data_IF_896143927528
#
_entry.id   IF_896143927528
#
_cell.length_a   1.000
_cell.length_b   1.000
_cell.length_c   1.000
_cell.angle_alpha   90.00
_cell.angle_beta   90.00
_cell.angle_gamma   90.00
#
_symmetry.space_group_name_H-M   'P 1'
#
loop_
_entity.id
_entity.type
_entity.pdbx_description
1 polymer ?
#
# COMPACT_ATOMS: atom_id res chain seq x y z
N UNK A 1 29.57 -15.21 11.97
CA UNK A 1 29.13 -14.09 11.26
C UNK A 1 28.73 -12.87 11.77
N UNK A 2 29.80 -12.06 11.58
CA UNK A 2 28.80 -10.45 12.77
C UNK A 2 28.07 -9.95 11.97
N UNK A 3 26.88 -9.62 12.61
CA UNK A 3 25.62 -8.47 11.55
C UNK A 3 26.45 -7.38 11.86
N UNK A 4 26.64 -6.81 10.67
CA UNK A 4 27.24 -5.41 10.63
C UNK A 4 26.01 -4.53 10.99
N UNK A 5 26.08 -3.75 12.19
CA UNK A 5 24.93 -2.99 12.20
C UNK A 5 25.33 -2.01 11.23
N UNK A 6 23.73 -2.09 10.10
CA UNK A 6 23.64 -0.88 9.34
C UNK A 6 23.00 0.07 9.99
N UNK A 7 23.96 1.44 9.94
CA UNK A 7 23.60 2.32 10.86
C UNK A 7 22.20 3.10 10.40
N UNK A 8 21.45 3.50 11.72
CA UNK A 8 19.97 4.14 11.65
C UNK A 8 20.21 5.21 11.90
N UNK A 9 20.74 6.01 10.62
CA UNK A 9 21.03 7.42 10.51
C UNK A 9 21.54 7.54 9.07
N UNK A 10 19.83 7.83 8.23
CA UNK A 10 19.63 8.54 7.09
C UNK A 10 17.91 9.38 7.06
N UNK A 11 18.22 10.55 7.77
CA UNK A 11 17.15 11.17 7.55
C UNK A 11 16.57 11.74 6.13
N UNK A 12 15.87 10.59 5.78
CA UNK A 12 15.04 9.96 4.53
C UNK A 12 14.12 11.34 4.80
N UNK A 13 13.42 11.91 3.97
CA UNK A 13 12.61 12.99 3.62
C UNK A 13 12.07 13.03 2.33
N UNK A 14 11.01 12.57 1.91
CA UNK A 14 10.65 12.44 0.37
C UNK A 14 9.96 13.54 0.23
N UNK A 15 10.60 14.56 -0.53
CA UNK A 15 9.52 15.84 -1.33
C UNK A 15 8.62 15.74 -2.01
N UNK A 16 7.86 15.05 -1.20
CA UNK A 16 6.56 14.76 -2.54
C UNK A 16 5.31 15.72 -1.90
N UNK A 17 5.06 16.75 -3.09
CA UNK A 17 3.80 17.49 -3.05
C UNK A 17 2.42 16.49 -2.61
N UNK A 18 1.91 17.13 -1.55
CA UNK A 18 0.60 17.20 -1.00
C UNK A 18 -0.31 17.49 -1.64
N UNK A 19 -1.47 17.51 -3.02
CA UNK A 19 -2.62 18.03 -3.11
C UNK A 19 -3.30 17.91 -2.83
N UNK A 20 -4.06 18.98 -1.15
CA UNK A 20 -4.68 19.57 -0.25
C UNK A 20 -6.27 19.89 -1.01
N UNK A 21 -7.22 18.74 -1.36
CA UNK A 21 -8.09 19.36 -1.35
C UNK A 21 -9.40 20.27 -0.64
N UNK A 22 -10.37 20.89 -1.42
CA UNK A 22 -11.29 21.91 -1.12
C UNK A 22 -11.50 21.45 0.80
N UNK A 23 -11.38 22.44 1.61
CA UNK A 23 -12.04 22.13 3.09
C UNK A 23 -11.28 20.86 3.54
N UNK A 24 -10.34 20.14 3.25
CA UNK A 24 -9.56 19.35 4.20
C UNK A 24 -9.08 19.82 5.22
N UNK A 25 -9.04 19.51 6.91
CA UNK A 25 -8.90 19.84 8.12
C UNK A 25 -7.03 20.13 7.89
N UNK A 26 -6.46 21.10 7.97
CA UNK A 26 -5.04 21.47 8.45
C UNK A 26 -4.26 20.71 8.68
N UNK A 27 -4.87 19.83 10.04
CA UNK A 27 -4.25 18.90 11.03
C UNK A 27 -4.08 17.33 10.42
N UNK A 28 -5.40 17.33 9.44
CA UNK A 28 -5.06 16.04 8.64
C UNK A 28 -4.16 15.59 7.62
N UNK A 29 -4.07 17.16 6.95
CA UNK A 29 -2.68 17.26 5.87
C UNK A 29 -1.67 17.19 6.55
N UNK A 30 -1.20 17.99 6.85
CA UNK A 30 0.10 17.75 8.12
C UNK A 30 0.64 16.59 8.45
N UNK A 31 -0.44 15.45 9.02
CA UNK A 31 -0.30 14.23 9.37
C UNK A 31 0.52 13.59 7.92
N UNK A 32 -0.39 13.32 7.18
CA UNK A 32 0.12 13.32 6.00
C UNK A 32 1.11 13.36 5.45
N UNK A 33 1.43 14.54 5.21
CA UNK A 33 2.42 15.41 4.98
C UNK A 33 4.00 14.88 5.77
N UNK A 34 3.41 14.23 7.05
CA UNK A 34 4.64 14.06 7.75
C UNK A 34 4.65 12.42 7.77
N UNK A 35 3.68 12.01 7.32
CA UNK A 35 3.59 10.47 6.98
C UNK A 35 4.43 10.34 5.42
N UNK A 36 4.23 10.58 4.63
CA UNK A 36 5.05 10.88 3.47
C UNK A 36 6.46 11.09 3.66
N UNK A 37 7.27 11.78 4.47
CA UNK A 37 8.51 12.17 4.94
C UNK A 37 9.38 10.63 5.06
N UNK A 38 8.63 10.07 5.57
CA UNK A 38 8.66 8.65 6.31
C UNK A 38 8.89 7.58 4.94
N UNK A 39 8.50 7.96 3.77
CA UNK A 39 8.64 7.04 2.83
C UNK A 39 10.39 7.00 2.25
N UNK A 40 10.58 5.68 1.68
CA UNK A 40 11.74 6.17 1.06
C UNK A 40 12.08 7.10 0.04
N UNK A 41 13.72 7.88 -0.12
CA UNK A 41 13.32 8.63 -1.08
C UNK A 41 13.04 8.37 -2.79
N UNK A 42 13.98 6.68 -2.87
CA UNK A 42 13.71 6.26 -4.55
C UNK A 42 12.59 5.73 -4.40
N UNK A 43 11.36 5.72 -3.84
CA UNK A 43 10.10 5.62 -4.08
C UNK A 43 9.55 6.84 -4.21
N UNK A 44 9.82 7.59 -3.89
CA UNK A 44 9.28 8.83 -3.75
C UNK A 44 10.28 9.35 -5.53
N UNK A 45 11.15 8.84 -6.25
CA UNK A 45 11.84 9.85 -7.34
C UNK A 45 11.22 8.42 -8.21
N UNK A 46 10.67 7.13 -8.03
CA UNK A 46 9.60 6.00 -8.65
C UNK A 46 8.41 6.74 -8.91
N UNK A 47 7.35 7.51 -7.97
CA UNK A 47 6.28 7.91 -7.63
C UNK A 47 6.17 9.36 -8.89
N UNK A 48 7.10 10.37 -8.89
CA UNK A 48 7.29 11.59 -9.12
C UNK A 48 7.60 10.78 -10.80
N UNK A 49 8.85 10.54 -11.09
CA UNK A 49 8.81 10.06 -12.51
C UNK A 49 7.94 9.81 -13.56
N UNK A 50 6.87 8.97 -12.96
CA UNK A 50 5.90 8.14 -13.39
C UNK A 50 4.38 9.27 -13.11
N UNK A 51 4.56 10.30 -12.86
CA UNK A 51 3.28 11.39 -12.80
C UNK A 51 2.88 10.89 -11.93
N UNK A 52 2.77 9.92 -10.77
CA UNK A 52 2.02 9.70 -9.53
C UNK A 52 1.60 11.03 -9.07
N UNK A 53 0.14 10.99 -8.21
CA UNK A 53 -0.23 12.10 -7.37
C UNK A 53 -0.54 11.85 -6.37
N UNK A 54 -0.30 12.37 -5.05
CA UNK A 54 -1.31 12.54 -3.66
C UNK A 54 -1.67 13.62 -3.61
N UNK A 55 -3.09 13.13 -3.19
CA UNK A 55 -4.24 13.39 -2.51
C UNK A 55 -4.57 13.23 -1.20
N UNK A 56 -5.21 14.51 -1.10
CA UNK A 56 -5.35 14.55 0.48
C UNK A 56 -6.97 15.41 0.27
N UNK A 57 -8.10 14.39 0.59
CA UNK A 57 -9.38 14.60 0.26
C UNK A 57 -10.48 14.36 1.54
N UNK A 58 -11.28 15.18 1.18
CA UNK A 58 -12.63 14.82 2.13
C UNK A 58 -13.53 13.15 1.63
N UNK A 59 -13.56 13.09 0.22
CA UNK A 59 -13.47 11.67 -0.41
C UNK A 59 -12.89 11.68 -1.50
N UNK A 60 -13.16 10.34 -2.42
CA UNK A 60 -12.32 10.38 -3.49
C UNK A 60 -13.62 11.14 -4.66
N UNK A 61 -14.61 11.38 -4.83
CA UNK A 61 -15.32 12.02 -5.66
C UNK A 61 -14.78 13.86 -5.87
N UNK A 62 -14.05 14.26 -4.46
CA UNK A 62 -13.48 15.23 -4.43
C UNK A 62 -12.20 15.32 -5.41
N UNK A 63 -11.97 14.35 -5.78
CA UNK A 63 -10.39 13.94 -6.44
C UNK A 63 -10.72 14.17 -8.38
N UNK A 64 -11.92 13.02 -8.58
CA UNK A 64 -12.19 13.23 -9.98
C UNK A 64 -13.28 14.13 -10.29
N UNK A 65 -13.68 15.19 -9.63
CA UNK A 65 -14.48 16.35 -9.61
C UNK A 65 -12.83 17.56 -10.13
N UNK A 66 -11.69 17.43 -9.59
CA UNK A 66 -10.52 18.31 -9.65
C UNK A 66 -9.95 17.90 -10.47
N UNK A 67 -9.78 16.47 -10.87
CA UNK A 67 -9.01 16.16 -12.18
C UNK A 67 -9.75 15.84 -13.49
N UNK A 68 -11.21 16.50 -13.35
CA UNK A 68 -12.04 16.10 -14.46
C UNK A 68 -12.66 15.21 -15.36
N UNK A 69 -12.53 13.99 -14.16
CA UNK A 69 -12.67 12.66 -14.32
C UNK A 69 -14.24 12.66 -14.48
N UNK A 70 -14.81 11.24 -15.00
CA UNK A 70 -16.28 10.97 -15.29
C UNK A 70 -16.13 10.69 -13.89
N UNK A 71 -17.51 11.00 -13.18
CA UNK A 71 -17.73 10.64 -11.97
C UNK A 71 -18.32 9.42 -11.73
N UNK A 72 -19.00 8.80 -13.17
CA UNK A 72 -19.43 7.42 -13.36
C UNK A 72 -18.78 6.29 -12.94
N UNK A 73 -17.24 7.02 -12.90
CA UNK A 73 -15.84 5.65 -12.61
C UNK A 73 -15.54 6.26 -11.42
N UNK A 74 -16.23 7.09 -10.40
CA UNK A 74 -15.37 7.03 -9.14
C UNK A 74 -16.10 6.16 -8.54
N UNK A 75 -15.49 5.36 -7.97
CA UNK A 75 -16.00 4.17 -6.51
C UNK A 75 -17.06 4.37 -6.02
N UNK A 76 -17.66 4.30 -5.54
CA UNK A 76 -19.20 4.17 -4.62
C UNK A 76 -18.40 4.23 -3.41
N UNK A 77 -17.24 2.91 -3.60
CA UNK A 77 -16.28 2.27 -1.89
C UNK A 77 -16.16 3.80 -1.06
N UNK A 78 -16.69 3.86 0.12
CA UNK A 78 -15.99 4.59 1.44
C UNK A 78 -14.59 3.78 1.29
N UNK A 79 -14.03 4.08 0.54
CA UNK A 79 -12.51 3.63 0.47
C UNK A 79 -11.78 4.89 1.50
N UNK A 80 -11.57 4.54 2.79
CA UNK A 80 -10.71 5.34 3.63
C UNK A 80 -9.63 5.51 2.95
N UNK A 81 -9.09 4.83 1.85
CA UNK A 81 -8.18 5.57 1.09
C UNK A 81 -8.23 4.59 -0.07
N UNK A 82 -7.36 5.28 -1.35
CA UNK A 82 -7.62 4.67 -2.56
C UNK A 82 -5.93 4.85 -3.64
N UNK A 83 -5.57 3.83 -4.22
CA UNK A 83 -4.30 3.79 -4.93
C UNK A 83 -5.39 3.89 -6.27
N UNK A 84 -5.78 4.65 -7.46
CA UNK A 84 -6.14 4.38 -8.74
C UNK A 84 -4.63 4.30 -10.17
N UNK A 85 -4.80 3.12 -10.50
CA UNK A 85 -3.28 3.20 -11.10
C UNK A 85 -3.77 3.50 -12.98
N UNK A 86 -4.73 3.24 -13.30
CA UNK A 86 -5.42 4.15 -13.96
C UNK A 86 -5.14 5.61 -14.41
N UNK A 87 -5.41 6.53 -12.83
CA UNK A 87 -4.90 7.54 -13.22
C UNK A 87 -3.97 8.34 -12.23
N UNK A 88 -3.00 7.20 -11.82
CA UNK A 88 -1.65 7.42 -11.53
C UNK A 88 -2.03 8.28 -10.04
N UNK A 89 -2.95 7.98 -9.47
CA UNK A 89 -3.28 8.78 -8.03
C UNK A 89 -3.12 8.22 -6.70
N UNK A 90 -2.53 8.34 -5.48
CA UNK A 90 -2.91 8.03 -4.01
C UNK A 90 -3.87 9.09 -3.62
N UNK A 91 -4.85 8.34 -2.82
CA UNK A 91 -5.95 9.40 -1.96
C UNK A 91 -5.93 9.19 -0.35
N UNK A 92 -5.30 9.92 0.11
CA UNK A 92 -5.95 9.78 1.70
C UNK A 92 -6.85 10.42 2.24
N UNK A 93 -8.05 10.33 2.62
CA UNK A 93 -9.64 10.72 2.97
C UNK A 93 -9.42 11.11 4.44
N UNK A 94 -10.00 11.88 4.93
CA UNK A 94 -10.23 12.56 6.16
C UNK A 94 -11.24 11.12 6.96
N UNK A 95 -11.70 9.79 6.62
CA UNK A 95 -12.13 8.90 7.23
C UNK A 95 -11.11 8.41 7.69
N UNK A 96 -10.04 8.23 6.98
CA UNK A 96 -8.49 7.38 8.34
C UNK A 96 -8.71 8.43 9.41
N UNK A 97 -8.47 7.51 10.90
CA UNK A 97 -8.25 7.62 11.80
C UNK A 97 -6.85 8.72 11.93
N UNK A 98 -6.39 9.52 13.01
CA UNK A 98 -4.95 9.93 13.03
C UNK A 98 -4.34 9.46 12.89
N UNK A 99 -4.49 7.67 14.11
CA UNK A 99 -3.36 6.73 14.37
C UNK A 99 -3.07 5.92 13.00
N UNK A 100 -3.70 5.78 12.06
CA UNK A 100 -3.50 4.91 10.96
C UNK A 100 -3.24 5.74 10.21
N UNK A 101 -3.08 6.74 9.90
CA UNK A 101 -2.57 7.36 8.80
C UNK A 101 -0.72 6.86 7.88
N UNK A 102 -0.22 7.14 9.24
CA UNK A 102 0.77 6.46 8.56
C UNK A 102 0.94 4.98 7.51
N UNK A 103 0.51 4.40 8.40
CA UNK A 103 0.08 2.63 7.90
C UNK A 103 -0.53 2.65 6.54
N UNK A 104 -1.45 3.35 6.65
CA UNK A 104 -2.72 3.64 5.47
C UNK A 104 -1.64 4.57 4.36
N UNK A 105 -0.50 5.54 4.02
CA UNK A 105 0.16 6.38 3.31
C UNK A 105 1.10 5.07 3.02
N UNK A 106 1.83 4.48 3.17
CA UNK A 106 2.87 3.25 3.46
C UNK A 106 2.02 2.25 1.93
N UNK A 107 1.17 1.85 2.61
CA UNK A 107 0.06 1.09 1.83
C UNK A 107 -0.13 1.35 0.04
N UNK A 108 -0.85 2.83 0.46
CA UNK A 108 -0.94 3.53 -0.71
C UNK A 108 0.62 3.19 -1.66
N UNK A 109 1.26 4.22 -1.36
CA UNK A 109 2.57 4.25 -1.97
C UNK A 109 3.41 3.19 -2.56
N UNK A 110 3.06 2.43 -1.60
CA UNK A 110 3.35 0.37 -2.20
C UNK A 110 2.85 0.41 -3.72
N UNK A 111 1.10 0.18 -3.47
CA UNK A 111 0.38 0.13 -4.46
C UNK A 111 0.70 1.07 -5.46
N UNK A 112 1.24 2.58 -5.21
CA UNK A 112 1.82 3.15 -6.95
C UNK A 112 3.35 2.70 -7.05
N UNK A 113 3.88 2.05 -6.00
CA UNK A 113 5.17 1.29 -6.41
C UNK A 113 5.37 0.32 -7.27
N UNK A 114 3.95 -0.48 -6.89
CA UNK A 114 3.91 -2.16 -7.41
C UNK A 114 3.85 -1.68 -9.41
N UNK A 115 2.65 -0.59 -9.58
CA UNK A 115 2.72 -0.39 -10.36
C UNK A 115 3.44 0.48 -11.57
N UNK A 116 3.93 1.54 -10.57
CA UNK A 116 5.17 2.13 -11.76
C UNK A 116 6.23 1.12 -11.71
N UNK A 117 6.44 -0.34 -11.37
CA UNK A 117 7.62 -0.69 -11.33
C UNK A 117 7.42 -2.19 -12.45
N UNK A 118 6.08 -2.45 -12.31
CA UNK A 118 5.36 -3.60 -12.94
C UNK A 118 5.28 -4.67 -12.62
N UNK A 119 5.44 -4.81 -10.97
CA UNK A 119 5.67 -6.07 -10.37
C UNK A 119 4.29 -7.01 -10.52
N UNK A 120 3.32 -6.61 -11.01
CA UNK A 120 2.03 -7.61 -10.63
C UNK A 120 2.23 -7.97 -12.24
N UNK A 121 3.12 -7.96 -13.02
CA UNK A 121 3.60 -8.85 -14.54
C UNK A 121 4.66 -9.82 -14.46
N UNK A 122 5.55 -9.04 -13.03
CA UNK A 122 6.63 -9.72 -12.86
C UNK A 122 6.22 -11.42 -12.49
N UNK A 123 6.62 -12.67 -13.71
CA UNK A 123 6.35 -13.71 -13.26
C UNK A 123 6.82 -14.46 -12.18
N UNK A 124 8.35 -13.98 -11.84
CA UNK A 124 8.62 -14.57 -10.53
C UNK A 124 8.31 -14.40 -9.06
N UNK A 125 8.04 -12.92 -8.83
CA UNK A 125 6.84 -12.59 -7.65
C UNK A 125 5.34 -13.46 -7.94
N UNK A 126 4.55 -13.50 -9.29
CA UNK A 126 3.98 -13.96 -9.08
C UNK A 126 3.82 -15.81 -8.52
N UNK A 127 5.04 -16.19 -8.96
CA UNK A 127 5.37 -17.54 -8.85
C UNK A 127 5.03 -17.96 -7.14
N UNK A 128 5.89 -16.86 -6.61
CA UNK A 128 6.38 -16.99 -5.43
C UNK A 128 5.33 -16.60 -4.53
N UNK A 129 3.93 -15.65 -5.14
CA UNK A 129 3.06 -15.53 -3.99
C UNK A 129 2.28 -17.04 -4.81
N UNK A 130 2.11 -17.11 -5.35
CA UNK A 130 1.27 -18.68 -5.99
C UNK A 130 1.74 -19.55 -4.68
N UNK A 131 2.93 -19.94 -4.62
CA UNK A 131 3.36 -20.97 -4.04
C UNK A 131 3.47 -20.69 -2.46
N UNK A 132 3.37 -19.76 -2.09
CA UNK A 132 3.06 -19.42 -0.35
C UNK A 132 1.52 -19.43 -0.26
N UNK A 133 0.15 -18.92 -1.41
CA UNK A 133 -1.19 -19.69 -1.26
C UNK A 133 -1.36 -21.18 -0.52
N UNK A 134 -0.54 -21.43 -1.53
CA UNK A 134 -0.72 -23.17 -1.64
C UNK A 134 -0.57 -23.56 0.05
N UNK A 135 0.60 -23.00 1.06
CA UNK A 135 0.62 -23.48 2.18
C UNK A 135 -0.42 -22.53 3.11
N UNK A 136 -1.27 -21.79 2.54
CA UNK A 136 -2.24 -21.28 3.43
C UNK A 136 -3.90 -22.28 3.84
N UNK A 137 -4.32 -22.09 5.21
CA UNK A 137 -5.14 -22.97 5.11
C UNK A 137 -6.52 -22.30 4.41
N UNK A 138 -7.39 -23.77 3.16
CA UNK A 138 -8.19 -23.72 2.62
C UNK A 138 -9.76 -23.61 3.11
N UNK A 139 -10.27 -22.47 2.63
CA UNK A 139 -11.75 -22.35 3.19
C UNK A 139 -12.90 -22.95 2.22
N UNK A 140 -13.50 -23.99 2.93
CA UNK A 140 -14.82 -24.41 2.07
C UNK A 140 -15.54 -22.78 1.97
N UNK A 141 -16.07 -23.11 1.03
CA UNK A 141 -17.21 -22.03 0.30
C UNK A 141 -18.58 -21.65 1.17
N UNK A 142 -18.10 -21.46 2.51
CA UNK A 142 -19.40 -20.89 3.76
C UNK A 142 -20.48 -19.67 3.03
N UNK A 143 -21.49 -19.47 2.53
CA UNK A 143 -22.11 -18.43 1.85
C UNK A 143 -22.32 -17.38 2.56
N UNK A 144 -21.49 -17.17 3.91
CA UNK A 144 -21.81 -15.84 4.74
C UNK A 144 -20.26 -14.94 4.61
N UNK A 145 -20.31 -13.71 4.27
CA UNK A 145 -19.65 -12.43 4.53
C UNK A 145 -18.17 -11.91 4.56
N UNK A 146 -18.02 -11.33 3.35
CA UNK A 146 -17.62 -10.21 3.16
C UNK A 146 -16.48 -9.31 3.77
N UNK A 147 -16.01 -10.05 5.04
CA UNK A 147 -14.96 -9.16 6.19
C UNK A 147 -13.64 -9.13 4.88
N UNK A 148 -13.00 -8.42 4.13
CA UNK A 148 -11.81 -8.47 3.27
C UNK A 148 -10.50 -8.45 4.43
N UNK A 149 -10.94 -8.15 5.73
CA UNK A 149 -9.92 -8.10 6.99
C UNK A 149 -10.25 -9.24 7.95
N UNK A 150 -10.20 -10.29 7.79
CA UNK A 150 -10.55 -11.48 8.59
C UNK A 150 -9.25 -12.15 9.10
N UNK A 151 -8.16 -11.62 9.62
CA UNK A 151 -6.82 -11.64 9.82
C UNK A 151 -6.84 -12.72 11.02
N UNK A 152 -7.61 -13.43 11.35
CA UNK A 152 -7.33 -14.68 12.83
C UNK A 152 -6.95 -15.75 12.25
N UNK A 153 -7.04 -16.16 10.44
CA UNK A 153 -6.48 -17.11 10.27
C UNK A 153 -5.80 -17.32 8.68
N UNK A 154 -5.78 -15.94 7.97
CA UNK A 154 -5.67 -15.64 6.71
C UNK A 154 -6.22 -16.74 5.80
N UNK A 155 -7.39 -16.66 5.95
CA UNK A 155 -8.29 -17.87 4.91
C UNK A 155 -8.68 -17.11 3.83
N UNK A 156 -7.65 -17.68 2.58
CA UNK A 156 -7.63 -16.78 1.51
C UNK A 156 -8.79 -17.67 0.31
N UNK A 157 -10.13 -16.99 0.74
CA UNK A 157 -10.51 -17.55 -1.11
C UNK A 157 -9.47 -17.35 -2.08
N UNK A 158 -9.39 -18.08 -3.80
CA UNK A 158 -8.46 -17.41 -4.59
C UNK A 158 -8.23 -15.90 -4.37
N UNK A 159 -7.13 -15.65 -4.48
CA UNK A 159 -6.85 -14.15 -4.50
C UNK A 159 -7.22 -14.00 -6.09
N UNK A 160 -8.37 -12.77 -5.85
CA UNK A 160 -8.40 -12.23 -7.55
C UNK A 160 -7.45 -11.49 -7.55
N UNK A 161 -6.91 -11.01 -8.11
CA UNK A 161 -6.06 -9.99 -8.93
C UNK A 161 -5.71 -8.62 -7.92
N UNK A 162 -6.85 -8.06 -7.75
CA UNK A 162 -7.04 -7.41 -6.72
C UNK A 162 -6.51 -7.61 -5.19
N UNK A 163 -6.81 -9.05 -4.67
CA UNK A 163 -6.50 -8.88 -3.30
C UNK A 163 -4.41 -9.62 -3.08
N UNK A 164 -4.15 -9.97 -4.46
CA UNK A 164 -2.97 -9.62 -4.97
C UNK A 164 -1.95 -9.01 -4.71
N UNK A 165 -2.60 -8.08 -5.11
CA UNK A 165 -2.17 -6.28 -4.95
C UNK A 165 -2.21 -6.04 -4.03
N UNK A 166 -2.89 -6.29 -2.81
CA UNK A 166 -3.38 -6.21 -1.49
C UNK A 166 -2.05 -6.36 -0.64
N UNK A 167 -2.09 -7.73 -0.77
CA UNK A 167 -0.33 -8.02 -0.16
C UNK A 167 0.85 -7.96 -0.84
N UNK A 168 1.50 -7.51 -1.84
CA UNK A 168 2.08 -7.36 -1.95
C UNK A 168 2.65 -5.87 -1.89
N UNK A 169 1.51 -4.81 -1.80
CA UNK A 169 1.42 -3.90 -1.10
C UNK A 169 1.68 -3.45 0.33
N UNK A 170 1.20 -4.55 0.91
CA UNK A 170 1.24 -4.68 2.30
C UNK A 170 2.36 -5.09 3.03
N UNK A 171 3.58 -6.23 2.03
CA UNK A 171 4.64 -6.92 2.16
C UNK A 171 5.64 -5.60 1.64
N UNK A 172 5.33 -4.63 0.60
CA UNK A 172 6.59 -3.78 0.82
C UNK A 172 6.46 -2.38 1.37
N UNK A 173 5.04 -2.77 2.16
CA UNK A 173 4.89 -1.31 3.44
C UNK A 173 5.64 -1.83 4.78
N UNK A 174 5.55 -3.10 4.93
CA UNK A 174 6.29 -3.82 5.98
C UNK A 174 8.02 -4.30 5.66
N UNK A 175 8.10 -3.98 4.51
CA UNK A 175 9.97 -3.72 4.53
C UNK A 175 10.43 -2.38 4.68
N UNK A 176 9.69 -1.53 4.26
CA UNK A 176 10.44 -0.22 3.92
C UNK A 176 10.02 0.73 5.20
N UNK A 177 9.07 0.81 5.61
CA UNK A 177 8.58 1.44 7.11
C UNK A 177 7.33 1.56 7.80
N UNK A 178 7.49 1.83 8.68
CA UNK A 178 5.68 2.46 9.60
C UNK A 178 4.81 0.94 9.63
N UNK A 179 4.99 -0.02 8.49
CA UNK A 179 3.75 -1.08 8.65
C UNK A 179 2.96 -1.11 7.88
N UNK A 180 2.05 -1.99 7.09
CA UNK A 180 0.91 -1.86 6.45
C UNK A 180 -0.33 -1.65 6.91
N UNK A 181 -1.44 -2.39 6.37
CA UNK A 181 -2.62 -2.66 6.97
C UNK A 181 -2.86 -3.61 7.61
N UNK A 182 -2.13 -4.96 7.28
CA UNK A 182 -2.15 -6.21 7.62
C UNK A 182 -1.00 -6.54 8.39
N UNK A 183 -1.42 -6.92 10.10
CA UNK A 183 -0.72 -7.73 11.08
C UNK A 183 -0.53 -5.81 12.03
N UNK A 184 -0.33 -5.06 11.58
CA UNK A 184 -0.58 -3.88 12.28
C UNK A 184 -1.43 -3.35 13.14
N UNK A 185 -2.75 -4.13 13.39
CA UNK A 185 -3.32 -3.54 14.41
C UNK A 185 -4.77 -2.46 13.14
N UNK A 186 -4.87 -2.14 12.23
CA UNK A 186 -5.75 -1.16 11.12
C UNK A 186 -6.97 -1.86 11.51
N UNK A 187 -8.01 -0.94 11.92
CA UNK A 187 -9.21 -1.24 12.21
C UNK A 187 -9.65 -2.58 13.35
N UNK A 188 -8.98 -2.32 14.53
CA UNK A 188 -8.71 -3.59 15.26
C UNK A 188 -8.38 -4.67 15.07
N UNK A 189 -7.39 -4.91 13.66
CA UNK A 189 -6.68 -6.46 13.32
C UNK A 189 -6.29 -7.14 14.28
N UNK A 190 -5.53 -8.09 14.36
CA UNK A 190 -4.25 -8.52 15.45
C UNK A 190 -2.94 -7.90 14.77
N UNK A 191 -2.45 -7.35 15.67
CA UNK A 191 -1.17 -7.04 15.92
C UNK A 191 -0.17 -7.79 16.19
N UNK A 192 0.17 -8.43 14.64
CA UNK A 192 1.42 -9.32 14.79
C UNK A 192 2.00 -8.96 13.25
N UNK A 193 3.32 -8.69 13.52
CA UNK A 193 4.46 -7.60 12.70
C UNK A 193 5.17 -8.90 12.12
N UNK A 194 5.05 -9.97 12.50
CA UNK A 194 5.59 -11.42 11.41
C UNK A 194 4.46 -12.36 10.53
N UNK A 195 3.03 -11.53 10.59
CA UNK A 195 2.03 -12.41 10.08
C UNK A 195 2.27 -12.46 8.71
N UNK A 196 2.62 -11.11 7.92
CA UNK A 196 3.30 -11.73 6.55
C UNK A 196 3.99 -12.40 5.86
N UNK A 197 5.03 -12.02 6.56
CA UNK A 197 6.61 -12.40 6.55
C UNK A 197 6.18 -14.68 7.05
N UNK A 198 5.79 -14.53 7.91
CA UNK A 198 5.06 -15.96 8.39
C UNK A 198 4.36 -16.74 7.14
N UNK A 199 3.18 -16.09 6.70
CA UNK A 199 2.06 -16.75 5.48
C UNK A 199 2.55 -16.27 4.38
N UNK A 200 3.48 -15.47 4.19
CA UNK A 200 3.85 -15.27 2.50
C UNK A 200 5.69 -15.03 2.42
N UNK A 201 6.57 -16.04 2.85
CA UNK A 201 8.01 -16.06 3.20
C UNK A 201 8.67 -15.89 1.71
N UNK A 202 7.92 -16.41 0.52
CA UNK A 202 8.58 -16.39 -0.56
C UNK A 202 8.53 -15.48 -1.14
N UNK A 203 7.28 -14.76 -1.30
CA UNK A 203 6.87 -13.83 -1.50
C UNK A 203 7.94 -11.80 -0.97
N UNK A 204 7.65 -12.43 0.43
CA UNK A 204 8.74 -11.97 0.96
C UNK A 204 9.89 -11.35 0.95
N UNK A 205 10.48 -12.74 0.79
CA UNK A 205 11.88 -12.65 0.13
C UNK A 205 12.41 -12.08 -1.24
N UNK A 206 11.24 -12.70 -2.22
CA UNK A 206 11.07 -11.76 -3.42
C UNK A 206 11.39 -10.22 -3.39
N UNK A 207 10.36 -9.69 -2.71
CA UNK A 207 10.24 -8.61 -2.64
C UNK A 207 11.01 -7.49 -1.65
N UNK A 208 11.75 -7.98 -0.87
CA UNK A 208 13.07 -7.45 0.28
C UNK A 208 14.18 -7.69 -0.78
N UNK A 209 14.57 -8.38 -1.85
CA UNK A 209 15.26 -8.38 -2.91
C UNK A 209 15.80 -7.40 -3.99
N UNK A 210 14.22 -6.87 -4.16
CA UNK A 210 13.55 -6.35 -5.20
C UNK A 210 14.72 -5.25 -5.18
N UNK A 211 14.81 -4.29 -6.16
CA UNK A 211 15.46 -3.26 -6.82
C UNK A 211 14.77 -2.41 -7.04
N UNK A 212 13.95 -1.50 -6.29
CA UNK A 212 12.96 -0.79 -6.86
C UNK A 212 13.81 0.68 -7.72
N UNK A 213 13.02 1.17 -8.66
CA UNK A 213 13.84 2.24 -9.35
C UNK A 213 14.99 1.85 -10.03
N UNK A 214 15.63 0.63 -10.39
CA UNK A 214 16.27 0.47 -11.42
C UNK A 214 16.05 -0.24 -12.87
N UNK A 215 14.57 -0.03 -12.80
CA UNK A 215 13.70 -0.12 -14.44
C UNK A 215 13.64 1.32 -15.10
N UNK A 216 14.65 0.88 -16.11
CA UNK A 216 15.05 2.30 -17.08
C UNK A 216 13.67 2.57 -17.81
N UNK A 217 13.35 3.40 -17.92
CA UNK A 217 11.51 3.92 -18.29
C UNK A 217 11.71 3.33 -19.96
N UNK A 218 10.14 2.60 -19.91
CA UNK A 218 9.87 2.55 -21.29
C UNK A 218 9.48 3.72 -21.93
#
# INVERSE_FOLDING_TARGET
MKIDNISQNTSFQMNYKVLTMRNVKKDFTKAVEKSIKDIPDQWGEVLKRNNYKLYCSNSIADIFENEKLAREGAPEWEAVTCTYPLYRFMAITTRVEPKDIQKVVNHEAAHGILDCEGLMENRDLLDSLYYDMQKLPKREPDNHNHDMFEVKNLLIKPLSEYFQTEVCADILAWIHTGGGLWGSGYKNSIKNKTLLKENFPDTFEFLSNYKIGERKSV
#
